data_IF_632664782722
#
_entry.id   IF_632664782722
#
_cell.length_a   1.000
_cell.length_b   1.000
_cell.length_c   1.000
_cell.angle_alpha   90.00
_cell.angle_beta   90.00
_cell.angle_gamma   90.00
#
_symmetry.space_group_name_H-M   'P 1'
#
loop_
_entity.id
_entity.type
_entity.pdbx_description
1 polymer ?
#
# COMPACT_ATOMS: atom_id res chain seq x y z
N UNK A 1 6.53 -14.94 1.58
CA UNK A 1 5.59 -14.28 1.99
C UNK A 1 5.87 -13.65 3.13
N UNK A 2 5.67 -12.15 2.79
CA UNK A 2 5.96 -10.91 3.66
C UNK A 2 4.90 -10.83 4.64
N UNK A 3 5.10 -11.14 5.89
CA UNK A 3 4.29 -11.14 6.77
C UNK A 3 4.31 -9.56 7.33
N UNK A 4 3.48 -8.24 6.86
CA UNK A 4 4.19 -7.10 7.17
C UNK A 4 2.81 -6.50 8.26
N UNK A 5 2.58 -6.82 9.27
CA UNK A 5 1.96 -6.38 10.23
C UNK A 5 1.74 -4.87 10.31
N UNK A 6 1.57 -4.28 9.23
CA UNK A 6 1.83 -2.60 9.29
C UNK A 6 0.35 -2.44 10.20
N UNK A 7 0.54 -1.55 11.29
CA UNK A 7 -0.36 -0.54 12.16
C UNK A 7 -1.36 -1.11 13.00
N UNK A 8 -1.45 -1.23 14.15
CA UNK A 8 -2.43 -2.21 14.83
C UNK A 8 -3.69 -1.83 14.59
N UNK A 9 -3.89 -0.34 14.49
CA UNK A 9 -5.71 -0.47 13.71
C UNK A 9 -6.06 -0.57 12.98
N UNK A 10 -5.93 -0.82 11.69
CA UNK A 10 -5.92 -2.16 10.45
C UNK A 10 -4.98 -2.44 10.16
N UNK A 11 -4.97 -4.08 10.29
CA UNK A 11 -4.39 -5.12 10.60
C UNK A 11 -4.03 -5.46 9.10
N UNK A 12 -2.71 -6.06 8.15
CA UNK A 12 -2.93 -5.84 6.51
C UNK A 12 -1.94 -7.30 6.61
N UNK A 13 -2.44 -8.09 5.41
CA UNK A 13 -1.27 -9.54 5.28
C UNK A 13 -1.55 -9.22 3.95
N UNK A 14 -0.13 -9.38 3.41
CA UNK A 14 0.04 -9.46 1.56
C UNK A 14 1.49 -10.04 1.19
N UNK A 15 0.87 -10.17 -0.24
CA UNK A 15 2.30 -11.09 -0.68
C UNK A 15 2.52 -10.47 -1.81
N UNK A 16 3.96 -10.47 -1.84
CA UNK A 16 4.73 -9.55 -3.40
C UNK A 16 4.79 -10.99 -3.94
N UNK A 17 4.41 -10.76 -5.60
CA UNK A 17 5.13 -11.74 -6.25
C UNK A 17 5.92 -11.11 -7.81
N UNK A 18 7.12 -10.91 -7.72
CA UNK A 18 8.22 -10.53 -7.75
C UNK A 18 8.10 -10.53 -10.12
N UNK A 19 7.75 -11.75 -9.72
CA UNK A 19 7.36 -12.36 -11.34
C UNK A 19 6.05 -11.70 -12.00
N UNK A 20 5.15 -11.37 -11.34
CA UNK A 20 3.99 -10.60 -11.82
C UNK A 20 4.16 -9.20 -11.58
N UNK A 21 4.61 -8.53 -10.73
CA UNK A 21 5.05 -7.16 -10.52
C UNK A 21 3.36 -6.88 -9.68
N UNK A 22 3.13 -7.76 -8.70
CA UNK A 22 1.51 -7.72 -8.03
C UNK A 22 1.60 -8.15 -6.50
N UNK A 23 1.18 -6.97 -5.81
CA UNK A 23 1.28 -7.23 -4.25
C UNK A 23 -0.59 -7.86 -4.36
N UNK A 24 -0.62 -8.77 -3.70
CA UNK A 24 -2.23 -8.80 -3.19
C UNK A 24 -1.95 -9.43 -1.55
N UNK A 25 -3.31 -8.98 -1.06
CA UNK A 25 -3.61 -9.23 0.03
C UNK A 25 -4.86 -8.50 0.48
N UNK A 26 -4.90 -8.39 2.12
CA UNK A 26 -6.06 -7.94 3.05
C UNK A 26 -5.69 -7.36 4.09
N UNK A 27 -7.23 -6.10 4.43
CA UNK A 27 -6.27 -5.34 5.66
C UNK A 27 -8.55 -5.47 6.39
N UNK A 28 -7.74 -5.38 7.55
CA UNK A 28 -8.78 -5.60 8.57
C UNK A 28 -9.37 -3.99 8.87
N UNK A 29 -10.40 -3.76 8.87
CA UNK A 29 -10.75 -2.36 9.60
C UNK A 29 -11.76 -2.89 10.57
N UNK A 30 -11.39 -2.42 12.07
CA UNK A 30 -11.92 -2.84 12.74
C UNK A 30 -12.57 -1.32 13.71
N UNK A 31 -12.86 -1.15 14.69
CA UNK A 31 -14.33 -0.59 15.76
C UNK A 31 -13.10 0.88 15.45
N UNK A 32 -11.84 0.62 15.86
CA UNK A 32 -11.15 2.17 16.10
C UNK A 32 -10.67 2.85 15.01
N UNK A 33 -11.58 2.21 13.56
CA UNK A 33 -10.86 3.14 12.13
C UNK A 33 -12.52 3.49 12.17
N UNK A 34 -13.53 3.61 13.01
CA UNK A 34 -14.95 4.45 12.54
C UNK A 34 -14.93 5.65 12.19
N UNK A 35 -15.03 6.20 11.27
CA UNK A 35 -15.66 7.54 10.95
C UNK A 35 -17.11 7.56 10.58
N UNK A 36 -18.41 7.35 9.30
CA UNK A 36 -19.34 7.74 9.66
C UNK A 36 -19.71 6.26 10.32
N UNK A 37 -21.27 6.03 11.09
CA UNK A 37 -21.72 5.25 11.66
C UNK A 37 -21.54 3.66 10.34
N UNK A 38 -21.04 3.13 11.26
CA UNK A 38 -20.93 1.20 11.09
C UNK A 38 -19.72 1.11 9.89
N UNK A 39 -19.11 2.67 9.13
CA UNK A 39 -18.37 2.44 8.00
C UNK A 39 -17.11 2.85 8.54
N UNK A 40 -16.25 2.36 8.39
CA UNK A 40 -14.42 2.55 7.91
C UNK A 40 -14.25 3.98 7.66
N UNK A 41 -13.32 5.08 8.33
CA UNK A 41 -13.31 6.24 8.10
C UNK A 41 -12.12 6.20 7.21
N UNK A 42 -12.54 7.40 6.06
CA UNK A 42 -11.73 7.51 4.66
C UNK A 42 -10.05 8.24 5.00
N UNK A 43 -9.70 8.45 5.90
CA UNK A 43 -8.30 8.64 6.58
C UNK A 43 -7.75 6.59 6.70
N UNK A 44 -8.20 6.33 7.03
CA UNK A 44 -8.16 4.65 7.24
C UNK A 44 -8.05 3.90 6.35
N UNK A 45 -8.58 4.34 5.23
CA UNK A 45 -8.75 4.10 4.06
C UNK A 45 -7.21 4.39 3.41
N UNK A 46 -6.84 5.67 3.12
CA UNK A 46 -5.74 6.17 2.48
C UNK A 46 -5.01 5.84 3.66
N UNK A 47 -4.78 5.58 4.27
CA UNK A 47 -3.30 5.47 5.11
C UNK A 47 -3.23 3.76 4.68
N UNK A 48 -3.95 2.96 4.24
CA UNK A 48 -3.57 1.62 3.90
C UNK A 48 -3.38 1.47 2.22
N UNK A 49 -4.03 2.64 1.15
CA UNK A 49 -3.52 2.73 0.20
C UNK A 49 -1.89 3.47 -0.14
N UNK A 50 -1.71 4.16 1.17
CA UNK A 50 -0.07 4.77 1.43
C UNK A 50 1.21 3.60 1.29
N UNK A 51 0.37 3.05 2.55
CA UNK A 51 1.23 1.84 2.61
C UNK A 51 1.64 0.75 1.34
N UNK A 52 0.30 0.11 0.75
CA UNK A 52 0.57 -1.08 0.00
C UNK A 52 0.61 -0.36 -1.84
N UNK A 53 0.50 1.06 -1.74
CA UNK A 53 1.36 1.00 -2.91
C UNK A 53 2.84 1.59 -2.97
N UNK A 54 3.47 2.09 -1.69
CA UNK A 54 4.92 1.86 -1.44
C UNK A 54 5.74 0.88 -1.72
N UNK A 55 4.74 0.04 -0.92
CA UNK A 55 5.45 -1.23 -0.95
C UNK A 55 6.40 -2.59 -2.30
N UNK A 56 5.38 -2.44 -3.55
CA UNK A 56 6.24 -2.45 -5.00
C UNK A 56 7.05 -1.54 -4.67
N UNK A 57 7.52 -0.53 -4.95
CA UNK A 57 8.13 0.69 -4.84
C UNK A 57 9.80 0.27 -3.84
N UNK A 58 9.78 -0.10 -3.13
CA UNK A 58 10.73 -0.66 -1.99
C UNK A 58 11.14 -1.89 -2.47
N UNK A 59 10.42 -2.59 -3.34
CA UNK A 59 10.81 -4.32 -3.29
C UNK A 59 11.99 -3.76 -4.35
N UNK A 60 11.59 -3.23 -5.35
CA UNK A 60 12.31 -2.91 -6.63
C UNK A 60 12.37 -1.92 -6.96
N UNK A 61 13.07 -0.67 -6.08
CA UNK A 61 14.02 0.22 -5.91
C UNK A 61 15.45 -0.02 -6.21
N UNK A 62 16.28 1.15 -7.24
CA UNK A 62 17.55 0.42 -7.80
C UNK A 62 18.19 1.09 -6.34
N UNK A 63 19.50 0.72 -6.42
CA UNK A 63 20.27 0.03 -4.96
C UNK A 63 20.87 1.03 -4.94
N UNK A 64 20.83 1.95 -5.91
CA UNK A 64 22.12 3.76 -6.08
C UNK A 64 20.84 4.59 -5.78
N UNK A 65 19.15 4.54 -5.27
CA UNK A 65 18.43 4.95 -4.38
C UNK A 65 18.55 4.53 -2.63
N UNK A 66 18.34 4.95 -1.90
CA UNK A 66 17.84 5.14 -0.63
C UNK A 66 16.72 4.13 -0.36
N UNK A 67 15.58 5.20 -0.91
CA UNK A 67 14.01 4.91 -0.57
C UNK A 67 13.66 5.67 -1.96
N UNK A 68 12.14 5.24 -1.69
CA UNK A 68 11.13 5.37 -2.58
C UNK A 68 9.73 6.38 -1.46
N UNK A 69 9.79 7.74 -1.88
CA UNK A 69 8.55 8.40 -0.90
C UNK A 69 7.46 9.10 -1.70
N UNK A 70 6.40 8.91 -1.08
CA UNK A 70 5.58 9.48 -1.62
C UNK A 70 5.11 10.99 -1.97
N UNK A 71 5.29 11.16 -2.93
CA UNK A 71 4.91 12.95 -3.51
C UNK A 71 3.53 13.05 -3.79
N UNK A 72 2.64 12.00 -4.31
CA UNK A 72 1.20 12.66 -4.66
C UNK A 72 0.53 11.31 -4.11
N UNK A 73 -0.72 11.22 -3.51
CA UNK A 73 -1.44 10.07 -3.35
C UNK A 73 -2.93 10.66 -3.52
N UNK A 74 -3.55 9.92 -4.79
CA UNK A 74 -4.98 10.21 -4.85
C UNK A 74 -6.28 8.71 -4.71
N UNK A 75 -7.21 9.05 -4.11
CA UNK A 75 -7.68 7.86 -3.85
C UNK A 75 -9.09 8.27 -4.07
N UNK A 76 -9.73 7.50 -4.57
CA UNK A 76 -11.51 7.43 -4.49
C UNK A 76 -12.23 6.94 -4.25
N UNK A 77 -13.07 7.15 -3.32
CA UNK A 77 -14.03 6.38 -2.67
C UNK A 77 -15.60 5.86 -3.52
N UNK A 78 -15.52 4.80 -4.00
CA UNK A 78 -16.61 4.03 -4.32
C UNK A 78 -18.06 3.43 -4.09
N UNK A 79 -18.10 3.21 -2.51
CA UNK A 79 -18.66 2.72 -1.76
C UNK A 79 -17.88 2.12 -0.63
N UNK A 80 -19.01 2.54 0.31
CA UNK A 80 -18.87 3.16 1.86
C UNK A 80 -17.97 1.27 2.23
N UNK A 81 -16.78 1.17 3.03
CA UNK A 81 -16.18 0.19 3.41
C UNK A 81 -17.37 -0.29 4.78
N UNK A 82 -17.83 -1.36 5.07
CA UNK A 82 -18.49 -1.52 6.48
C UNK A 82 -17.29 -1.98 7.48
N UNK A 83 -17.62 -1.10 8.61
CA UNK A 83 -16.54 -1.64 9.36
C UNK A 83 -16.81 -3.46 10.49
N UNK A 84 -15.81 -3.32 10.75
CA UNK A 84 -15.70 -4.71 11.50
C UNK A 84 -15.40 -5.76 10.26
N UNK A 85 -15.01 -5.97 9.20
CA UNK A 85 -14.60 -6.49 7.79
C UNK A 85 -13.37 -6.79 7.57
N UNK A 86 -13.16 -7.49 6.44
CA UNK A 86 -12.02 -7.53 5.80
C UNK A 86 -12.12 -7.53 4.83
N UNK A 87 -11.32 -6.51 3.83
CA UNK A 87 -11.04 -5.80 2.56
C UNK A 87 -10.02 -6.79 1.66
N UNK A 88 -10.05 -6.88 0.41
CA UNK A 88 -9.32 -7.51 0.09
C UNK A 88 -8.49 -6.44 -0.97
N UNK A 89 -6.91 -6.24 -1.47
CA UNK A 89 -6.63 -5.60 -2.25
C UNK A 89 -5.42 -6.19 -3.55
N UNK A 90 -5.53 -5.31 -4.58
CA UNK A 90 -4.33 -5.82 -5.67
C UNK A 90 -3.68 -4.26 -6.02
N UNK A 91 -2.50 -4.25 -6.07
CA UNK A 91 -1.61 -3.42 -6.12
C UNK A 91 -0.49 -3.64 -7.18
N UNK A 92 -0.43 -2.61 -8.03
CA UNK A 92 0.49 -3.03 -9.50
C UNK A 92 1.29 -1.95 -9.47
N UNK A 93 2.59 -1.61 -9.79
CA UNK A 93 3.25 -0.96 -10.80
C UNK A 93 3.01 -0.68 -12.26
N UNK A 94 2.40 0.64 -12.03
CA UNK A 94 1.75 1.10 -14.30
C UNK A 94 3.15 1.29 -14.94
N UNK A 95 4.10 2.06 -14.43
CA UNK A 95 5.00 2.77 -15.32
C UNK A 95 5.79 3.02 -13.88
N UNK A 96 7.07 3.22 -14.76
CA UNK A 96 8.61 3.47 -13.93
C UNK A 96 9.27 4.89 -14.35
N UNK A 97 9.11 5.96 -14.93
CA UNK A 97 9.95 7.16 -15.86
C UNK A 97 10.78 7.33 -14.84
N UNK A 98 12.66 7.10 -15.14
CA UNK A 98 13.60 7.73 -14.41
C UNK A 98 13.08 7.40 -12.55
N UNK A 99 13.30 8.55 -11.79
CA UNK A 99 13.02 8.28 -10.33
C UNK A 99 11.50 8.36 -10.24
N UNK A 100 10.35 8.13 -11.20
CA UNK A 100 9.34 8.62 -10.84
C UNK A 100 8.68 6.83 -11.11
N UNK A 101 7.72 6.46 -9.83
CA UNK A 101 7.11 5.33 -9.54
C UNK A 101 5.61 5.94 -9.94
N UNK A 102 4.90 4.88 -10.89
CA UNK A 102 3.31 5.13 -10.75
C UNK A 102 3.04 3.69 -10.48
N UNK A 103 1.82 3.76 -9.01
CA UNK A 103 1.57 2.37 -8.68
C UNK A 103 -0.05 3.10 -8.62
N UNK A 104 -0.82 1.38 -8.79
CA UNK A 104 -2.22 1.55 -8.96
C UNK A 104 -2.43 0.64 -7.66
N UNK A 105 -3.78 0.58 -7.03
CA UNK A 105 -4.27 -0.53 -6.45
C UNK A 105 -5.84 -0.48 -6.25
N UNK A 106 -6.33 -1.46 -6.02
CA UNK A 106 -8.02 -1.66 -5.97
C UNK A 106 -8.29 -1.52 -4.48
N UNK A 107 -9.15 -1.55 -3.48
CA UNK A 107 -9.50 -2.20 -2.20
C UNK A 107 -10.88 -2.63 -2.66
N UNK A 108 -11.34 -4.06 -2.51
CA UNK A 108 -12.39 -4.81 -2.80
C UNK A 108 -13.01 -5.33 -1.57
N UNK A 109 -14.45 -5.62 -1.72
CA UNK A 109 -15.14 -6.87 -0.88
C UNK A 109 -14.07 -8.35 -0.95
N UNK A 110 -14.28 -9.04 -0.53
CA UNK A 110 -13.79 -10.86 -0.72
C UNK A 110 -13.96 -11.53 -1.44
N UNK A 111 -15.19 -10.93 -2.10
CA UNK A 111 -16.07 -11.93 -3.40
C UNK A 111 -15.31 -11.31 -4.04
N UNK A 112 -14.69 -9.91 -4.56
CA UNK A 112 -14.62 -9.26 -5.48
C UNK A 112 -15.27 -8.43 -6.13
N UNK A 113 -16.80 -7.74 -6.08
CA UNK A 113 -17.66 -8.04 -6.77
C UNK A 113 -17.88 -6.69 -6.42
N UNK A 114 -17.84 -5.86 -4.96
CA UNK A 114 -17.89 -4.25 -4.72
C UNK A 114 -16.60 -3.82 -4.78
N UNK A 115 -16.00 -2.46 -5.41
CA UNK A 115 -14.52 -1.99 -5.21
C UNK A 115 -15.28 -0.57 -4.05
N UNK A 116 -14.57 -0.61 -2.98
CA UNK A 116 -14.61 0.35 -1.74
C UNK A 116 -13.97 1.59 -2.41
N UNK A 117 -12.84 1.37 -2.78
CA UNK A 117 -12.14 2.45 -3.06
C UNK A 117 -10.93 2.36 -4.41
N UNK A 118 -10.21 3.25 -5.29
CA UNK A 118 -8.89 2.93 -5.57
C UNK A 118 -8.42 4.21 -5.19
N UNK A 119 -6.93 3.18 -5.59
CA UNK A 119 -5.69 4.52 -5.36
C UNK A 119 -4.60 4.34 -6.55
N UNK A 120 -4.21 5.88 -6.47
CA UNK A 120 -3.03 6.06 -7.45
C UNK A 120 -2.09 6.84 -6.72
N UNK A 121 -0.89 6.27 -6.89
CA UNK A 121 -0.18 7.23 -6.30
C UNK A 121 1.62 7.11 -7.17
N UNK A 122 1.91 8.59 -7.26
CA UNK A 122 3.63 8.31 -7.40
C UNK A 122 4.31 9.14 -6.14
N UNK A 123 5.52 8.22 -6.54
CA UNK A 123 6.25 7.76 -5.58
C UNK A 123 7.99 8.04 -6.38
N UNK A 124 8.56 8.85 -5.86
CA UNK A 124 9.86 9.32 -6.44
C UNK A 124 10.96 8.96 -5.53
N UNK A 125 11.99 8.13 -6.45
CA UNK A 125 13.33 7.67 -5.52
C UNK A 125 13.96 8.66 -5.24
N UNK A 126 14.84 8.62 -4.04
CA UNK A 126 15.54 10.02 -3.35
C UNK A 126 16.61 8.82 -3.16
N UNK A 127 17.92 9.84 -3.16
CA UNK A 127 19.33 9.40 -2.53
C UNK A 127 19.02 9.53 -1.26
N UNK A 128 19.74 8.68 -0.06
CA UNK A 128 19.77 8.76 1.32
C UNK A 128 20.99 9.93 1.24
N UNK A 129 21.24 10.53 1.92
CA UNK A 129 22.67 11.01 2.38
C UNK A 129 23.22 10.29 2.89
N UNK A 130 24.67 10.13 3.21
CA UNK A 130 25.23 9.06 3.49
C UNK A 130 24.92 8.62 4.46
N UNK A 131 23.81 7.79 5.23
CA UNK A 131 23.62 6.93 6.72
C UNK A 131 23.90 5.96 6.00
N UNK A 132 25.10 5.44 6.24
CA UNK A 132 26.14 4.23 6.00
C UNK A 132 25.50 2.90 5.47
N UNK A 133 25.64 2.78 3.85
CA UNK A 133 24.73 1.19 3.12
C UNK A 133 25.04 0.28 3.71
N UNK A 134 24.63 -0.30 5.27
CA UNK A 134 24.20 -0.82 6.12
C UNK A 134 23.43 -1.36 6.68
N UNK A 135 22.32 -0.25 7.31
CA UNK A 135 20.93 -0.43 7.85
C UNK A 135 19.76 -0.97 7.13
N UNK A 136 19.88 -0.66 5.77
CA UNK A 136 18.48 -0.72 5.36
C UNK A 136 18.39 -2.69 4.86
N UNK A 137 19.38 -2.95 4.41
CA UNK A 137 19.54 -4.53 3.77
C UNK A 137 19.39 -5.61 5.24
N UNK A 138 19.12 -5.33 6.50
CA UNK A 138 19.41 -6.73 7.10
C UNK A 138 17.55 -6.60 7.89
N UNK A 139 16.40 -6.14 7.41
CA UNK A 139 14.91 -6.32 7.73
C UNK A 139 14.46 -7.18 6.00
N UNK A 140 15.34 -7.53 5.15
CA UNK A 140 15.37 -8.21 4.64
C UNK A 140 15.24 -9.67 4.94
N UNK A 141 14.66 -10.38 6.02
CA UNK A 141 14.06 -11.59 6.18
C UNK A 141 13.02 -11.64 7.34
#
# INVERSE_FOLDING_TARGET
EDFVKYHDLVPMVFLWSPSRKLLTGTAKFGPLVEGPKLRAHGASIAMVFDEILAYPVWRDIDEKYGMGVTAKLSVSYKAALPLNSTAKFECRVVKKEGRKWFVTAEITDMKGKAVYATGEALFISVLLPDMGRKHFLKSKL
#
